data_IF_991216454224
#
_entry.id   IF_991216454224
#
_cell.length_a   1.000
_cell.length_b   1.000
_cell.length_c   1.000
_cell.angle_alpha   90.00
_cell.angle_beta   90.00
_cell.angle_gamma   90.00
#
_symmetry.space_group_name_H-M   'P 1'
#
loop_
_entity.id
_entity.type
_entity.pdbx_description
1 polymer ?
#
# COMPACT_ATOMS: atom_id res chain seq x y z
N UNK A 1 -24.15 4.15 5.43
CA UNK A 1 -23.36 2.85 5.75
C UNK A 1 -22.73 2.57 7.19
N UNK A 2 -22.75 1.64 7.97
CA UNK A 2 -22.23 1.91 9.08
C UNK A 2 -20.50 1.61 9.01
N UNK A 3 -19.72 2.38 9.19
CA UNK A 3 -18.05 2.56 9.24
C UNK A 3 -18.08 0.71 9.20
N UNK A 4 -16.96 0.22 8.39
CA UNK A 4 -16.47 -1.26 8.31
C UNK A 4 -15.52 -0.93 8.86
N UNK A 5 -14.75 -1.78 9.47
CA UNK A 5 -13.46 -1.22 10.16
C UNK A 5 -12.73 -3.04 10.93
N UNK A 6 -11.86 -3.06 9.89
CA UNK A 6 -11.02 -4.72 11.04
C UNK A 6 -10.00 -3.69 11.14
N UNK A 7 -9.22 -3.44 11.92
CA UNK A 7 -8.09 -2.98 12.94
C UNK A 7 -7.11 -4.42 13.53
N UNK A 8 -6.34 -4.12 12.69
CA UNK A 8 -5.31 -5.29 13.74
C UNK A 8 -4.83 -4.92 14.75
N UNK A 9 -5.00 -5.30 15.72
CA UNK A 9 -4.36 -5.40 17.63
C UNK A 9 -3.99 -3.58 17.70
N UNK A 10 -4.84 -2.73 18.26
CA UNK A 10 -4.88 -1.58 18.79
C UNK A 10 -3.22 -1.33 19.57
N UNK A 11 -2.45 -0.86 18.71
CA UNK A 11 -1.39 0.16 19.42
C UNK A 11 -0.76 1.09 18.69
N UNK A 12 -0.74 2.63 18.28
CA UNK A 12 -0.78 4.04 17.97
C UNK A 12 -0.03 3.67 16.71
N UNK A 13 -0.59 3.72 15.53
CA UNK A 13 0.49 4.00 14.10
C UNK A 13 1.60 5.44 14.23
N UNK A 14 2.86 4.73 14.19
CA UNK A 14 4.16 5.96 13.86
C UNK A 14 4.05 6.53 12.58
N UNK A 15 3.44 5.97 11.70
CA UNK A 15 3.75 6.64 10.22
C UNK A 15 2.76 6.42 9.40
N UNK A 16 1.89 7.49 8.80
CA UNK A 16 1.22 7.21 7.83
C UNK A 16 1.80 8.11 6.24
N UNK A 17 1.37 7.28 5.30
CA UNK A 17 1.63 7.74 3.72
C UNK A 17 0.33 7.74 3.34
N UNK A 18 0.35 8.50 2.45
CA UNK A 18 -0.78 9.07 1.49
C UNK A 18 -0.20 9.67 0.02
N UNK A 19 -0.98 8.87 -0.94
CA UNK A 19 -1.22 9.40 -2.39
C UNK A 19 -1.64 10.31 -2.82
N UNK A 20 -0.96 11.14 -3.85
CA UNK A 20 -1.17 12.28 -4.35
C UNK A 20 -1.79 11.96 -5.83
N UNK A 21 -2.69 12.76 -6.42
CA UNK A 21 -3.07 12.92 -8.07
C UNK A 21 -1.97 13.86 -8.36
N UNK A 22 -2.14 13.63 -9.90
CA UNK A 22 -0.92 14.63 -10.30
C UNK A 22 -0.98 16.08 -10.44
N UNK A 23 -1.72 16.48 -9.45
CA UNK A 23 -2.19 18.30 -9.28
C UNK A 23 -1.49 18.39 -8.01
N UNK A 24 -0.40 17.64 -7.18
CA UNK A 24 0.05 18.04 -5.81
C UNK A 24 1.46 17.74 -6.58
N UNK A 25 2.37 16.96 -5.40
CA UNK A 25 3.93 16.56 -5.29
C UNK A 25 4.34 15.71 -6.40
N UNK A 26 3.22 15.28 -7.37
CA UNK A 26 3.46 14.10 -8.28
C UNK A 26 3.97 14.96 -9.42
N UNK A 27 3.55 15.94 -9.74
CA UNK A 27 3.63 17.05 -10.96
C UNK A 27 5.38 17.30 -11.14
N UNK A 28 5.88 17.27 -10.25
CA UNK A 28 7.28 17.43 -10.00
C UNK A 28 8.06 16.65 -10.07
N UNK A 29 8.01 15.26 -10.07
CA UNK A 29 8.61 14.30 -10.56
C UNK A 29 8.04 13.32 -11.33
N UNK A 30 8.43 13.93 -12.61
CA UNK A 30 8.19 13.35 -13.96
C UNK A 30 6.72 12.84 -14.05
N UNK A 31 5.71 13.29 -13.32
CA UNK A 31 4.24 13.06 -13.35
C UNK A 31 4.01 11.66 -12.69
N UNK A 32 5.23 10.94 -11.98
CA UNK A 32 4.88 10.19 -11.32
C UNK A 32 3.86 9.85 -10.30
N UNK A 33 2.96 9.29 -9.51
CA UNK A 33 2.37 9.47 -8.01
C UNK A 33 3.50 8.39 -7.69
N UNK A 34 3.51 9.28 -6.39
CA UNK A 34 4.17 8.33 -5.09
C UNK A 34 3.22 8.83 -3.65
N UNK A 35 3.72 7.83 -3.17
CA UNK A 35 3.36 7.62 -1.62
C UNK A 35 3.99 8.69 -0.95
N UNK A 36 3.57 9.72 -0.22
CA UNK A 36 3.61 10.94 0.35
C UNK A 36 3.92 10.72 2.14
N UNK A 37 5.33 10.34 2.81
CA UNK A 37 5.09 11.03 4.21
C UNK A 37 5.48 12.39 5.15
N UNK A 38 4.76 13.20 5.28
CA UNK A 38 4.70 14.33 6.35
C UNK A 38 5.79 14.62 6.60
N UNK A 39 7.11 15.35 7.08
CA UNK A 39 7.85 15.67 7.97
C UNK A 39 7.78 16.58 8.56
N UNK A 40 8.22 16.75 9.59
CA UNK A 40 7.99 18.14 10.10
C UNK A 40 9.25 19.06 10.38
N UNK A 41 10.41 18.79 9.74
CA UNK A 41 11.82 18.75 9.36
C UNK A 41 12.69 18.31 8.43
N UNK A 42 13.42 18.93 7.15
CA UNK A 42 14.25 17.60 6.41
C UNK A 42 15.49 17.77 7.02
N UNK A 43 15.60 16.22 7.16
CA UNK A 43 16.67 15.77 7.57
C UNK A 43 17.94 16.49 7.24
N UNK A 44 18.98 16.26 7.43
CA UNK A 44 20.07 16.64 7.06
C UNK A 44 20.88 16.15 5.56
N UNK A 45 21.64 16.91 4.90
CA UNK A 45 21.84 16.53 3.38
C UNK A 45 22.29 15.14 3.20
N UNK A 46 23.33 14.82 4.21
CA UNK A 46 23.85 13.13 4.43
C UNK A 46 22.89 12.46 4.47
N UNK A 47 21.86 12.33 5.30
CA UNK A 47 20.64 11.29 5.07
C UNK A 47 19.75 11.43 4.24
N UNK A 48 19.88 12.36 2.99
CA UNK A 48 19.08 12.73 2.30
C UNK A 48 19.58 11.80 0.74
N UNK A 49 20.62 11.38 1.22
CA UNK A 49 21.35 10.78 -0.62
C UNK A 49 20.33 9.23 -0.62
N UNK A 50 19.90 9.08 -1.95
CA UNK A 50 18.97 8.04 -2.44
C UNK A 50 17.57 7.92 -2.17
N UNK A 51 16.87 9.21 -1.52
CA UNK A 51 15.88 9.57 -0.66
C UNK A 51 15.42 10.57 -1.28
N UNK A 52 14.16 10.81 -1.84
CA UNK A 52 13.37 12.05 -2.60
C UNK A 52 12.36 12.99 -1.43
N UNK A 53 13.09 14.19 -1.49
CA UNK A 53 11.96 15.52 -0.88
C UNK A 53 11.69 16.17 -1.35
N UNK A 54 10.60 16.76 -1.17
CA UNK A 54 10.04 18.17 -1.25
C UNK A 54 9.48 18.96 -0.74
N UNK A 55 9.47 20.27 -0.54
CA UNK A 55 8.77 21.17 0.01
C UNK A 55 8.23 22.08 -0.14
N UNK A 56 6.70 22.76 -0.12
CA UNK A 56 5.48 23.65 -0.43
C UNK A 56 5.20 24.59 0.29
N UNK A 57 4.62 25.15 -0.06
CA UNK A 57 4.08 26.10 0.76
C UNK A 57 2.76 25.54 1.35
N UNK A 58 2.00 25.41 2.36
CA UNK A 58 0.48 24.96 2.46
C UNK A 58 0.08 26.31 1.97
N UNK A 59 -1.83 26.29 2.12
CA UNK A 59 -2.52 27.14 2.65
C UNK A 59 -2.42 28.37 3.21
N UNK A 60 -2.16 28.60 3.81
CA UNK A 60 -1.46 29.31 5.54
C UNK A 60 -0.31 30.16 4.76
N UNK A 61 0.52 29.79 4.26
CA UNK A 61 2.05 30.04 3.92
C UNK A 61 2.86 29.66 4.30
N UNK A 62 2.96 27.96 5.35
CA UNK A 62 3.83 27.69 5.94
C UNK A 62 3.94 26.63 5.14
N UNK A 63 5.94 26.85 4.92
CA UNK A 63 6.53 25.89 4.39
C UNK A 63 6.38 24.03 5.13
N UNK A 64 5.79 23.09 3.90
CA UNK A 64 5.34 21.94 4.78
C UNK A 64 6.91 20.75 4.16
N UNK A 65 7.21 19.65 4.16
CA UNK A 65 8.41 18.61 3.51
C UNK A 65 7.67 17.30 3.62
N UNK A 66 7.91 17.15 2.83
CA UNK A 66 7.54 15.41 2.20
C UNK A 66 8.62 14.94 2.15
N UNK A 67 8.70 13.70 2.42
CA UNK A 67 9.55 12.50 1.92
C UNK A 67 8.28 11.92 1.07
N UNK A 68 8.90 10.98 -0.26
CA UNK A 68 8.48 10.47 -1.30
C UNK A 68 8.66 9.01 -1.54
N UNK A 69 7.98 8.04 -1.76
CA UNK A 69 8.19 6.72 -1.77
C UNK A 69 7.48 5.94 -2.94
N UNK A 70 8.36 5.70 -3.85
CA UNK A 70 7.83 4.81 -4.96
C UNK A 70 7.16 3.12 -4.65
N UNK A 71 7.23 2.60 -3.54
CA UNK A 71 6.82 1.84 -3.25
C UNK A 71 6.88 1.51 -1.58
N UNK A 72 5.87 0.57 -1.48
CA UNK A 72 5.72 0.31 -0.03
C UNK A 72 5.70 -1.20 0.12
N UNK A 73 6.13 -1.42 0.93
CA UNK A 73 6.16 -2.87 1.52
C UNK A 73 5.70 -3.55 2.99
N UNK A 74 4.91 -4.22 3.44
CA UNK A 74 4.85 -4.83 4.73
C UNK A 74 3.53 -6.31 4.75
N UNK A 75 3.64 -6.73 5.76
CA UNK A 75 2.41 -7.03 5.57
C UNK A 75 0.88 -6.61 6.10
N UNK A 76 0.18 -7.07 5.63
CA UNK A 76 -1.21 -6.42 5.11
C UNK A 76 -1.94 -6.82 7.04
N UNK A 77 -2.07 -6.11 7.46
CA UNK A 77 -2.62 -6.55 9.03
C UNK A 77 -3.88 -5.89 9.20
N UNK A 78 -4.49 -4.86 8.70
CA UNK A 78 -6.09 -4.23 8.36
C UNK A 78 -6.78 -3.59 7.46
N UNK A 79 -7.63 -3.57 7.19
CA UNK A 79 -8.43 -2.92 6.43
C UNK A 79 -9.26 -2.22 6.92
N UNK A 80 -9.87 -0.57 6.89
CA UNK A 80 -10.02 0.16 7.25
C UNK A 80 -11.29 1.35 6.46
N UNK A 81 -12.74 0.85 6.51
CA UNK A 81 -13.03 2.32 5.59
C UNK A 81 -13.32 3.70 6.76
N UNK A 82 -12.51 4.68 6.80
CA UNK A 82 -13.35 5.40 7.50
C UNK A 82 -13.97 6.74 6.65
N UNK A 83 -14.84 7.12 7.46
CA UNK A 83 -15.24 8.57 7.07
C UNK A 83 -15.13 9.52 7.69
N UNK A 84 -14.74 10.79 6.40
CA UNK A 84 -14.06 12.03 6.55
C UNK A 84 -14.94 12.84 6.25
N UNK A 85 -15.46 13.92 6.91
CA UNK A 85 -15.78 15.32 7.04
C UNK A 85 -15.09 16.02 5.82
N UNK A 86 -15.75 16.09 4.66
CA UNK A 86 -14.90 16.70 3.73
C UNK A 86 -16.08 18.01 2.93
N UNK A 87 -15.19 19.15 2.89
CA UNK A 87 -16.23 20.40 2.00
C UNK A 87 -17.45 20.20 1.39
N UNK A 88 -17.44 18.96 0.89
CA UNK A 88 -18.29 18.61 -0.55
C UNK A 88 -19.51 17.47 0.24
N UNK A 89 -19.00 17.14 1.55
CA UNK A 89 -19.64 16.04 2.61
C UNK A 89 -18.83 15.07 2.82
N UNK A 90 -20.07 13.72 3.52
CA UNK A 90 -18.95 12.94 4.14
C UNK A 90 -18.52 12.38 3.00
N UNK A 91 -17.67 11.62 2.86
CA UNK A 91 -16.63 10.93 2.41
C UNK A 91 -16.37 9.75 2.85
N UNK A 92 -16.21 8.23 2.09
CA UNK A 92 -15.26 6.98 2.66
C UNK A 92 -14.16 6.38 2.02
N UNK A 93 -13.04 6.77 2.74
CA UNK A 93 -11.56 6.67 2.77
C UNK A 93 -11.61 4.67 3.16
N UNK A 94 -10.83 4.61 1.82
CA UNK A 94 -9.55 3.14 2.75
C UNK A 94 -8.40 3.51 2.99
N UNK A 95 -8.43 3.01 4.00
CA UNK A 95 -6.79 3.25 4.85
C UNK A 95 -6.35 1.22 4.68
N UNK A 96 -5.39 1.40 4.49
CA UNK A 96 -4.65 -0.21 4.80
C UNK A 96 -3.46 -0.07 5.57
N UNK A 97 -3.67 -1.01 6.55
CA UNK A 97 -2.69 -1.06 7.69
C UNK A 97 -1.96 -1.71 7.71
N UNK A 98 -0.74 -1.93 7.78
CA UNK A 98 0.61 -2.60 7.63
C UNK A 98 1.23 -2.96 8.82
N UNK A 99 2.27 -4.38 9.19
CA UNK A 99 3.76 -3.82 9.51
C UNK A 99 4.52 -4.77 9.10
N UNK A 100 5.57 -3.62 8.83
CA UNK A 100 7.02 -4.23 8.74
C UNK A 100 7.81 -4.83 10.05
N UNK A 101 8.55 -5.11 9.99
CA UNK A 101 9.91 -6.11 10.88
C UNK A 101 10.14 -4.70 12.16
N UNK A 102 10.10 -3.43 11.54
CA UNK A 102 10.67 -2.36 12.79
C UNK A 102 9.27 -2.03 13.30
N UNK A 103 8.19 -1.17 11.91
CA UNK A 103 7.18 -0.47 12.53
C UNK A 103 5.97 -0.82 11.98
N UNK A 104 4.74 0.14 12.27
CA UNK A 104 3.51 -0.46 11.98
C UNK A 104 3.68 1.37 11.22
N UNK A 105 2.33 0.96 9.99
CA UNK A 105 2.28 2.23 9.17
C UNK A 105 0.74 2.02 8.39
N UNK A 106 0.44 3.28 8.08
CA UNK A 106 -1.25 2.66 7.36
C UNK A 106 -0.58 4.01 6.07
N UNK A 107 -1.20 3.07 5.25
CA UNK A 107 -1.56 3.84 3.96
C UNK A 107 -2.96 4.61 3.18
N UNK A 108 -3.18 5.76 3.33
CA UNK A 108 -4.51 6.41 2.71
C UNK A 108 -4.72 6.24 1.62
N UNK A 109 -5.23 4.65 1.20
CA UNK A 109 -5.66 4.89 -0.63
C UNK A 109 -6.33 6.34 -1.48
N UNK A 110 -6.97 7.16 -0.52
CA UNK A 110 -8.15 7.92 -1.13
C UNK A 110 -9.47 7.75 -0.87
N UNK A 111 -10.21 8.38 -1.29
CA UNK A 111 -11.71 8.00 -1.24
C UNK A 111 -12.26 6.86 -2.11
N UNK A 112 -13.37 5.68 -1.64
CA UNK A 112 -13.50 4.42 -2.37
C UNK A 112 -13.70 4.68 -3.57
N UNK A 113 -14.44 5.55 -4.36
CA UNK A 113 -14.57 5.93 -5.45
C UNK A 113 -13.32 6.24 -6.53
N UNK A 114 -12.16 6.77 -5.63
CA UNK A 114 -11.33 6.91 -6.25
C UNK A 114 -10.35 5.59 -7.05
N UNK A 115 -9.16 5.90 -8.25
CA UNK A 115 -8.98 4.97 -8.96
C UNK A 115 -8.00 4.25 -8.21
N UNK A 116 -7.24 5.15 -7.44
CA UNK A 116 -6.15 4.07 -6.46
C UNK A 116 -6.79 3.00 -5.58
N UNK A 117 -7.62 3.84 -4.65
CA UNK A 117 -8.63 2.49 -4.08
C UNK A 117 -9.16 1.47 -4.71
N UNK A 118 -9.84 1.81 -5.80
CA UNK A 118 -10.39 0.60 -6.37
C UNK A 118 -9.50 -0.27 -7.04
N UNK A 119 -8.31 0.03 -7.78
CA UNK A 119 -7.35 -0.49 -8.24
C UNK A 119 -6.53 -1.69 -7.14
N UNK A 120 -6.91 -1.10 -5.94
CA UNK A 120 -6.04 -1.58 -4.63
C UNK A 120 -6.64 -2.60 -4.35
N UNK A 121 -7.96 -2.41 -4.04
CA UNK A 121 -9.12 -3.35 -3.70
C UNK A 121 -9.56 -4.38 -4.12
N UNK A 122 -9.75 -4.12 -5.79
CA UNK A 122 -9.65 -5.56 -6.93
C UNK A 122 -8.37 -6.63 -6.62
N UNK A 123 -7.17 -5.89 -6.25
CA UNK A 123 -5.89 -6.38 -6.13
C UNK A 123 -6.11 -7.85 -5.10
N UNK A 124 -6.22 -7.03 -4.25
CA UNK A 124 -6.54 -7.52 -2.74
C UNK A 124 -7.85 -8.79 -3.19
N UNK A 125 -8.74 -8.65 -3.60
CA UNK A 125 -9.46 -9.48 -4.13
C UNK A 125 -8.86 -11.02 -4.91
N UNK A 126 -7.68 -10.69 -5.62
CA UNK A 126 -6.97 -11.72 -6.87
C UNK A 126 -6.82 -12.65 -5.44
N UNK A 127 -7.02 -13.94 -6.32
CA UNK A 127 -6.90 -15.36 -5.25
C UNK A 127 -5.12 -15.63 -5.13
N UNK A 128 -4.72 -14.64 -5.61
CA UNK A 128 -3.30 -14.96 -5.24
C UNK A 128 -2.17 -14.35 -4.32
N UNK A 129 -3.60 -13.58 -4.00
CA UNK A 129 -3.19 -12.56 -2.41
C UNK A 129 -2.94 -13.66 -1.70
N UNK A 130 -2.19 -13.45 -0.77
CA UNK A 130 -1.71 -14.02 0.54
C UNK A 130 -1.28 -13.01 1.67
N UNK A 131 -2.50 -13.37 2.73
CA UNK A 131 -2.13 -12.18 3.44
C UNK A 131 -0.64 -12.66 4.52
N UNK A 132 0.07 -13.83 4.74
CA UNK A 132 1.43 -13.94 5.31
C UNK A 132 2.30 -13.56 4.43
N UNK A 133 2.06 -13.38 3.21
CA UNK A 133 3.64 -13.01 2.46
C UNK A 133 3.81 -11.12 2.86
N UNK A 134 4.99 -10.54 2.48
CA UNK A 134 4.49 -9.29 2.10
C UNK A 134 4.01 -8.54 0.63
N UNK A 135 3.23 -7.35 1.15
CA UNK A 135 2.48 -7.03 0.52
C UNK A 135 3.45 -6.13 -0.52
N UNK A 136 3.57 -5.75 -1.41
CA UNK A 136 4.33 -4.54 -2.28
C UNK A 136 3.47 -3.88 -2.64
N UNK A 137 2.98 -2.53 -2.85
CA UNK A 137 2.28 -1.75 -3.10
C UNK A 137 2.72 -0.59 -4.30
N UNK A 138 2.43 -0.25 -4.89
CA UNK A 138 3.39 0.97 -5.82
C UNK A 138 2.77 1.68 -6.69
N UNK A 139 2.63 3.17 -6.61
CA UNK A 139 1.66 3.94 -7.60
C UNK A 139 2.28 4.05 -9.02
N UNK A 140 1.34 3.85 -10.12
CA UNK A 140 1.79 4.09 -11.81
C UNK A 140 1.12 4.84 -11.93
N UNK A 141 1.16 5.14 -13.32
CA UNK A 141 0.98 6.38 -14.17
C UNK A 141 1.41 5.95 -15.80
N UNK A 142 0.64 6.41 -16.58
CA UNK A 142 0.83 6.15 -17.94
C UNK A 142 0.16 7.35 -18.79
N UNK A 143 0.85 7.87 -19.82
CA UNK A 143 0.36 9.08 -20.55
C UNK A 143 -0.68 8.18 -21.75
N UNK A 144 -1.98 9.18 -21.92
CA UNK A 144 -2.23 7.97 -22.74
C UNK A 144 -1.97 8.79 -23.85
N UNK A 145 -2.63 8.58 -25.65
CA UNK A 145 -2.66 8.87 -27.10
C UNK A 145 -3.38 9.96 -26.98
N UNK A 146 -4.59 10.03 -26.06
CA UNK A 146 -5.29 11.69 -26.25
C UNK A 146 -4.77 12.72 -24.85
N UNK A 147 -3.22 12.35 -24.41
CA UNK A 147 -2.46 13.52 -23.51
C UNK A 147 -2.89 13.27 -22.31
N UNK A 148 -4.24 12.86 -21.78
CA UNK A 148 -4.54 12.42 -20.58
C UNK A 148 -3.49 11.20 -19.46
N UNK A 149 -3.26 11.00 -18.85
CA UNK A 149 -2.65 10.38 -17.99
C UNK A 149 -3.70 8.89 -17.12
N UNK A 150 -3.41 7.60 -17.19
CA UNK A 150 -4.21 6.98 -16.42
C UNK A 150 -3.22 6.55 -14.92
N UNK A 151 -3.70 6.22 -13.97
CA UNK A 151 -3.19 6.34 -12.77
C UNK A 151 -3.53 4.92 -12.14
N UNK A 152 -2.88 4.69 -11.05
CA UNK A 152 -3.80 3.04 -10.47
C UNK A 152 -2.32 2.68 -9.56
N UNK A 153 -2.50 1.47 -8.56
CA UNK A 153 -2.33 1.22 -7.95
C UNK A 153 -1.46 -0.31 -8.27
N UNK A 154 -0.33 -1.56 -8.37
CA UNK A 154 -0.08 -2.37 -8.63
C UNK A 154 0.42 -3.01 -7.49
N UNK A 155 -0.02 -3.86 -7.19
CA UNK A 155 0.25 -5.09 -5.91
C UNK A 155 1.06 -6.42 -6.42
N UNK A 156 2.15 -7.02 -5.44
CA UNK A 156 3.03 -7.93 -5.78
C UNK A 156 2.58 -8.41 -4.23
N UNK A 157 1.80 -9.90 -4.09
CA UNK A 157 2.07 -10.62 -2.92
C UNK A 157 3.74 -11.48 -3.15
N UNK A 158 4.04 -11.47 -1.71
CA UNK A 158 5.57 -12.49 -1.76
C UNK A 158 6.25 -11.71 -2.80
N UNK A 159 7.56 -12.86 -3.30
CA UNK A 159 8.56 -11.86 -3.95
C UNK A 159 7.89 -11.81 -5.51
N UNK A 160 7.10 -12.95 -6.45
CA UNK A 160 6.52 -12.74 -7.68
C UNK A 160 4.91 -12.57 -8.38
N UNK A 161 4.31 -13.17 -7.19
CA UNK A 161 3.00 -13.17 -7.10
C UNK A 161 2.07 -11.57 -7.74
N UNK A 162 2.19 -11.43 -8.94
CA UNK A 162 1.63 -9.62 -9.27
C UNK A 162 0.42 -10.06 -9.35
N UNK A 163 -0.66 -9.36 -8.64
CA UNK A 163 -2.12 -8.98 -7.95
C UNK A 163 -2.51 -8.17 -8.94
N UNK A 164 -3.62 -9.10 -9.80
CA UNK A 164 -4.59 -8.67 -10.98
C UNK A 164 -5.62 -7.61 -10.64
N UNK A 165 -6.27 -6.83 -11.82
CA UNK A 165 -7.32 -5.75 -11.46
C UNK A 165 -7.89 -5.87 -12.76
N UNK A 166 -7.76 -7.17 -13.23
CA UNK A 166 -8.31 -7.26 -14.61
C UNK A 166 -9.56 -8.63 -14.49
N UNK A 167 -11.11 -8.59 -14.74
CA UNK A 167 -12.10 -9.19 -15.05
C UNK A 167 -11.37 -10.34 -16.36
N UNK A 168 -10.84 -9.59 -17.19
CA UNK A 168 -10.57 -10.89 -17.91
C UNK A 168 -9.21 -10.89 -18.34
N UNK A 169 -8.61 -11.93 -18.59
CA UNK A 169 -7.17 -12.05 -19.19
C UNK A 169 -6.37 -11.57 -20.35
N UNK A 170 -5.79 -11.41 -20.05
CA UNK A 170 -4.70 -9.82 -21.08
C UNK A 170 -3.60 -11.21 -20.84
N UNK A 171 -2.87 -10.62 -21.44
CA UNK A 171 -1.42 -10.82 -22.30
C UNK A 171 -0.64 -10.63 -21.26
N UNK A 172 -0.64 -9.49 -20.24
CA UNK A 172 0.23 -9.09 -19.52
C UNK A 172 -0.57 -9.67 -18.05
N UNK A 173 -1.82 -9.53 -18.16
CA UNK A 173 -3.09 -9.83 -16.37
C UNK A 173 -3.36 -11.20 -16.71
N UNK A 174 -3.25 -11.61 -15.54
CA UNK A 174 -4.30 -12.57 -15.38
C UNK A 174 -6.06 -12.31 -15.07
N UNK A 175 -6.72 -13.37 -15.44
CA UNK A 175 -7.83 -13.07 -15.00
C UNK A 175 -8.28 -12.84 -13.61
N UNK A 176 -9.03 -12.07 -12.78
CA UNK A 176 -9.21 -12.35 -11.48
C UNK A 176 -10.67 -12.63 -11.60
N UNK A 177 -10.75 -13.96 -10.86
CA UNK A 177 -12.52 -14.44 -11.09
C UNK A 177 -13.10 -14.18 -9.88
N UNK A 178 -12.77 -13.44 -9.10
CA UNK A 178 -13.62 -12.74 -7.96
C UNK A 178 -14.07 -11.44 -8.31
N UNK A 179 -13.71 -10.86 -9.86
CA UNK A 179 -14.28 -9.51 -10.38
C UNK A 179 -15.33 -10.24 -11.26
N UNK A 180 -15.89 -11.38 -11.77
CA UNK A 180 -16.79 -11.81 -13.14
C UNK A 180 -17.67 -11.00 -12.05
N UNK A 181 -18.73 -10.99 -11.28
CA UNK A 181 -19.88 -10.36 -11.15
C UNK A 181 -19.44 -8.64 -10.43
N UNK A 182 -18.64 -8.11 -10.20
CA UNK A 182 -18.34 -6.89 -10.15
C UNK A 182 -19.50 -5.96 -10.96
N UNK A 183 -19.99 -5.04 -10.77
CA UNK A 183 -21.20 -4.24 -11.44
C UNK A 183 -20.82 -3.12 -12.14
N UNK A 184 -21.19 -2.90 -13.20
CA UNK A 184 -20.35 -1.52 -14.34
C UNK A 184 -20.59 -0.67 -13.19
N UNK A 185 -19.99 1.04 -13.46
CA UNK A 185 -20.51 1.98 -12.98
C UNK A 185 -22.35 2.72 -13.85
N UNK A 186 -22.26 2.95 -13.33
CA UNK A 186 -24.06 3.47 -13.49
C UNK A 186 -23.99 4.95 -14.30
N UNK A 187 -24.46 5.05 -15.71
CA UNK A 187 -23.98 6.30 -16.76
C UNK A 187 -25.64 7.47 -16.08
N UNK A 188 -25.13 8.71 -15.46
CA UNK A 188 -26.28 9.60 -15.51
C UNK A 188 -25.27 11.06 -16.19
N UNK A 189 -26.35 11.53 -16.13
CA UNK A 189 -26.52 13.25 -16.94
C UNK A 189 -26.44 14.11 -15.96
N UNK A 190 -24.80 14.82 -16.40
CA UNK A 190 -24.73 15.70 -15.03
C UNK A 190 -25.35 17.23 -15.58
N UNK A 191 -26.46 17.45 -14.88
CA UNK A 191 -27.05 18.60 -15.08
C UNK A 191 -26.18 20.22 -14.92
N UNK A 192 -25.48 19.84 -14.13
CA UNK A 192 -24.53 21.15 -14.04
C UNK A 192 -23.32 21.46 -15.18
N UNK A 193 -22.82 20.52 -15.98
CA UNK A 193 -22.05 20.37 -16.99
C UNK A 193 -22.27 19.99 -18.49
N UNK A 194 -24.10 19.11 -18.19
CA UNK A 194 -24.72 19.28 -19.19
C UNK A 194 -24.12 18.32 -20.41
N UNK A 195 -22.83 17.23 -19.06
CA UNK A 195 -22.22 15.85 -19.62
C UNK A 195 -22.36 14.71 -19.07
N UNK A 196 -22.66 13.70 -19.67
CA UNK A 196 -22.73 12.27 -19.36
C UNK A 196 -21.59 11.73 -18.18
N UNK A 197 -21.84 11.42 -17.09
CA UNK A 197 -21.21 11.10 -16.54
C UNK A 197 -21.15 9.27 -16.06
N UNK A 198 -19.95 8.93 -14.80
CA UNK A 198 -20.25 7.85 -14.82
C UNK A 198 -19.92 7.96 -12.64
N UNK A 199 -21.00 6.92 -12.34
CA UNK A 199 -21.39 6.90 -10.95
C UNK A 199 -20.13 5.45 -10.54
N UNK A 200 -19.69 6.04 -9.83
CA UNK A 200 -18.85 4.54 -9.52
C UNK A 200 -18.81 3.75 -8.25
N UNK A 201 -20.28 4.61 -7.34
CA UNK A 201 -20.15 4.18 -6.14
C UNK A 201 -20.79 3.08 -6.14
N UNK A 202 -21.58 2.48 -6.79
CA UNK A 202 -21.79 0.79 -6.94
C UNK A 202 -21.00 -0.08 -7.35
N UNK A 203 -20.08 0.38 -8.02
CA UNK A 203 -18.89 -0.59 -8.34
C UNK A 203 -17.89 -0.82 -6.58
N UNK A 204 -17.38 0.83 -6.26
CA UNK A 204 -17.17 0.91 -4.95
C UNK A 204 -17.66 0.24 -3.70
N UNK A 205 -18.61 0.23 -3.62
CA UNK A 205 -19.94 -0.77 -2.73
C UNK A 205 -19.35 -2.08 -2.92
N UNK A 206 -19.45 -2.77 -4.14
CA UNK A 206 -19.67 -4.08 -4.07
C UNK A 206 -17.96 -4.40 -3.49
N UNK A 207 -17.11 -3.58 -3.90
CA UNK A 207 -15.81 -4.03 -4.13
C UNK A 207 -15.40 -4.12 -2.24
N UNK A 208 -15.89 -3.00 -1.36
CA UNK A 208 -15.85 -2.56 0.00
C UNK A 208 -16.33 -4.01 0.69
N UNK A 209 -17.71 -4.24 0.10
CA UNK A 209 -18.43 -5.57 0.44
C UNK A 209 -17.80 -6.85 0.39
N UNK A 210 -17.07 -7.39 -0.91
CA UNK A 210 -15.92 -8.39 -1.24
C UNK A 210 -14.74 -8.32 -0.19
N UNK A 211 -14.17 -6.99 -0.18
CA UNK A 211 -12.72 -7.22 0.83
C UNK A 211 -13.56 -7.98 1.91
N UNK A 212 -14.21 -7.59 2.78
CA UNK A 212 -14.75 -7.80 3.93
C UNK A 212 -15.54 -9.01 4.40
N UNK A 213 -15.80 -9.37 2.97
CA UNK A 213 -16.29 -11.08 2.89
C UNK A 213 -14.92 -12.38 2.23
N UNK A 214 -13.96 -11.76 2.09
CA UNK A 214 -12.81 -12.63 1.03
C UNK A 214 -11.76 -12.33 1.82
N UNK A 215 -11.23 -11.29 2.61
CA UNK A 215 -10.17 -10.35 2.72
C UNK A 215 -10.08 -10.65 3.81
N UNK A 216 -10.77 -9.99 4.55
CA UNK A 216 -10.80 -9.61 6.16
C UNK A 216 -11.07 -11.07 6.88
N UNK A 217 -11.48 -12.28 6.50
CA UNK A 217 -11.34 -13.47 7.39
C UNK A 217 -9.70 -14.27 7.29
N UNK A 218 -9.36 -13.79 6.19
CA UNK A 218 -7.75 -14.21 5.60
C UNK A 218 -6.94 -13.26 7.10
N UNK A 219 -6.72 -12.08 6.67
CA UNK A 219 -6.15 -11.50 7.62
C UNK A 219 -6.52 -12.08 9.17
N UNK A 220 -7.60 -12.07 9.20
CA UNK A 220 -7.65 -12.58 10.67
C UNK A 220 -7.27 -13.82 11.50
N UNK A 221 -6.97 -14.79 10.31
CA UNK A 221 -6.73 -16.21 10.57
C UNK A 221 -5.22 -16.59 10.59
N UNK A 222 -4.20 -15.35 9.75
CA UNK A 222 -3.25 -15.42 9.65
C UNK A 222 -2.66 -14.94 11.10
N UNK A 223 -3.25 -13.85 11.67
CA UNK A 223 -2.89 -13.38 13.13
C UNK A 223 -3.12 -14.56 13.96
N UNK A 224 -3.85 -15.17 14.23
CA UNK A 224 -4.30 -15.85 15.05
C UNK A 224 -3.04 -17.31 15.05
N UNK A 225 -2.28 -17.71 13.55
CA UNK A 225 -1.31 -18.15 13.35
C UNK A 225 0.48 -18.08 13.98
N UNK A 226 0.43 -16.60 14.51
CA UNK A 226 1.43 -15.44 14.68
C UNK A 226 1.49 -15.63 16.04
N UNK A 227 0.17 -15.57 17.11
CA UNK A 227 0.13 -15.93 18.68
C UNK A 227 -0.08 -17.05 19.05
N UNK A 228 -0.15 -18.23 19.06
CA UNK A 228 -0.03 -19.68 19.03
C UNK A 228 1.18 -20.18 19.69
N UNK A 229 2.26 -19.23 19.41
CA UNK A 229 3.84 -20.06 19.98
C UNK A 229 3.43 -20.91 21.71
N UNK A 230 3.39 -21.97 21.66
CA UNK A 230 3.14 -22.73 22.68
C UNK A 230 3.95 -21.89 23.72
N UNK A 231 3.12 -21.19 25.35
CA UNK A 231 4.54 -20.87 25.92
C UNK A 231 4.55 -22.93 26.40
N UNK A 232 5.38 -22.49 26.53
CA UNK A 232 6.38 -23.80 27.36
C UNK A 232 6.28 -23.48 28.93
N UNK A 233 5.10 -24.54 29.85
CA UNK A 233 5.03 -25.09 30.56
C UNK A 233 6.23 -24.46 31.86
N UNK A 234 6.25 -23.53 31.97
CA UNK A 234 7.25 -22.88 33.41
C UNK A 234 7.39 -24.24 33.89
N UNK A 235 8.95 -24.70 33.92
CA UNK A 235 9.41 -26.01 34.72
C UNK A 235 9.53 -25.57 36.16
N UNK A 236 9.48 -26.32 37.20
CA UNK A 236 9.61 -25.84 38.50
C UNK A 236 10.95 -26.15 38.68
N UNK A 237 11.67 -24.73 39.16
CA UNK A 237 13.01 -24.53 40.16
C UNK A 237 14.10 -25.93 39.75
N UNK A 238 14.97 -25.53 39.53
CA UNK A 238 16.06 -26.42 39.57
C UNK A 238 17.37 -25.04 40.36
N UNK A 239 18.17 -25.69 41.62
CA UNK A 239 19.25 -24.53 42.25
C UNK A 239 20.08 -24.31 41.16
N UNK A 240 20.53 -22.69 41.25
CA UNK A 240 21.61 -22.65 40.56
C UNK A 240 23.07 -23.06 40.81
N UNK A 241 24.23 -24.37 40.23
CA UNK A 241 24.95 -24.36 39.94
C UNK A 241 25.60 -23.08 39.36
N UNK A 242 26.84 -22.34 40.40
CA UNK A 242 27.65 -21.45 39.95
C UNK A 242 28.88 -22.38 39.65
N UNK A 243 29.28 -22.04 38.13
CA UNK A 243 30.35 -22.29 37.04
C UNK A 243 31.32 -21.20 36.48
N UNK A 244 32.17 -20.92 37.31
CA UNK A 244 33.38 -20.11 36.53
C UNK A 244 33.60 -19.83 35.24
N UNK A 245 33.37 -18.64 34.26
CA UNK A 245 34.31 -17.85 33.67
C UNK A 245 35.79 -18.86 33.44
N UNK A 246 35.98 -19.23 31.19
CA UNK A 246 36.89 -18.88 31.30
C UNK A 246 36.70 -17.29 29.96
N UNK A 247 37.38 -16.52 29.91
CA UNK A 247 37.31 -15.39 28.80
C UNK A 247 38.24 -15.88 27.45
N UNK A 248 37.39 -15.96 26.47
CA UNK A 248 38.07 -15.77 25.48
C UNK A 248 37.67 -14.80 24.30
N UNK A 249 38.66 -14.35 23.89
CA UNK A 249 38.98 -13.11 23.00
C UNK A 249 38.39 -13.61 21.68
N UNK A 250 37.67 -13.12 20.76
CA UNK A 250 37.37 -12.72 19.27
C UNK A 250 38.21 -12.64 18.74
N UNK A 251 38.68 -13.53 17.42
CA UNK A 251 39.36 -13.19 16.68
C UNK A 251 38.98 -12.40 15.67
N UNK A 252 39.24 -11.62 15.31
CA UNK A 252 39.23 -10.49 13.95
C UNK A 252 39.27 -11.76 12.47
N UNK A 253 38.33 -11.94 12.07
CA UNK A 253 38.20 -12.89 10.42
C UNK A 253 37.53 -11.76 9.57
N UNK A 254 38.31 -11.61 8.61
CA UNK A 254 38.09 -10.70 7.46
C UNK A 254 36.97 -11.13 6.30
N UNK A 255 36.08 -9.96 6.65
CA UNK A 255 35.20 -10.56 5.50
C UNK A 255 35.68 -10.28 4.11
N UNK A 256 34.93 -11.09 3.21
CA UNK A 256 35.15 -10.82 1.62
C UNK A 256 34.01 -9.89 1.24
N UNK A 257 34.79 -8.87 0.59
CA UNK A 257 34.37 -7.82 -0.60
C UNK A 257 33.61 -8.57 -1.60
N UNK A 258 31.96 -8.21 -1.49
CA UNK A 258 31.37 -9.17 -2.37
C UNK A 258 31.45 -7.97 -3.22
N UNK A 259 31.73 -7.43 -5.20
CA UNK A 259 31.10 -6.37 -5.63
C UNK A 259 29.58 -6.56 -5.68
N UNK A 260 29.43 -4.93 -5.64
CA UNK A 260 28.28 -5.10 -6.02
C UNK A 260 27.99 -4.38 -7.26
N UNK A 261 27.30 -5.45 -8.01
CA UNK A 261 26.45 -5.72 -9.58
C UNK A 261 24.57 -4.68 -9.09
N UNK A 262 25.07 -3.31 -10.15
CA UNK A 262 23.63 -2.55 -9.99
C UNK A 262 22.43 -3.58 -10.22
N UNK A 263 21.50 -3.13 -9.72
CA UNK A 263 20.02 -3.36 -9.73
C UNK A 263 19.94 -3.56 -11.50
N UNK A 264 19.73 -4.42 -12.22
CA UNK A 264 18.93 -4.12 -13.65
C UNK A 264 17.80 -3.69 -13.61
N UNK A 265 18.33 -2.33 -14.36
CA UNK A 265 17.18 -1.30 -14.43
C UNK A 265 15.58 -1.86 -15.19
N UNK A 266 14.90 -1.74 -15.16
CA UNK A 266 13.79 -1.60 -15.59
C UNK A 266 13.56 -0.66 -16.81
N UNK A 267 13.85 -1.80 -17.93
CA UNK A 267 13.45 -1.30 -19.05
C UNK A 267 12.20 -0.30 -19.51
N UNK A 268 12.08 0.95 -19.76
CA UNK A 268 11.18 1.65 -19.67
C UNK A 268 9.89 1.67 -21.16
N UNK A 269 10.39 0.77 -21.86
CA UNK A 269 9.74 0.56 -23.01
C UNK A 269 8.99 -0.42 -23.24
N UNK A 270 8.64 -1.82 -21.76
CA UNK A 270 7.38 -2.39 -21.65
C UNK A 270 6.08 -1.85 -21.03
N UNK A 271 5.75 -0.14 -20.88
CA UNK A 271 4.50 0.06 -21.07
C UNK A 271 3.69 0.32 -21.67
N UNK A 272 4.39 0.51 -22.64
CA UNK A 272 3.40 1.04 -23.66
C UNK A 272 2.65 0.30 -24.69
N UNK A 273 2.41 -0.69 -24.00
CA UNK A 273 1.55 -1.61 -24.92
C UNK A 273 -0.39 -2.35 -23.90
N UNK A 274 -0.17 -1.69 -22.59
CA UNK A 274 -1.25 -1.83 -22.51
C UNK A 274 -2.92 -1.82 -23.02
N UNK A 275 -3.49 -2.29 -23.24
CA UNK A 275 -5.11 -2.26 -23.70
C UNK A 275 -6.31 -2.28 -22.63
N UNK A 276 -7.14 -1.10 -22.53
CA UNK A 276 -7.55 -0.61 -21.58
C UNK A 276 -9.23 -1.88 -22.23
#
# INVERSE_FOLDING_TARGET
>A
MAAHTYSGNGGGWKKKYSIKRQDGLTKKADGKPFFFEYIKELPPEQERIGRIFESRPNPKGKIEHYELFSALDGILTGIVIEQKQMQSGPQEWLILEFQDVIERFSVECGEITDRFASDIMKRLLDPAFDPALKLRISPYSFKKDNGGYNFGLSAISGVDAKLSAAKVATEKNHANPRLADMPNAVEWFNRATGKDALDFRPVSEWLVRQLFEHVVPKLQSGQRGASSAPQQPAQPGQPAQQNAMPRQEPAYDSFPTSQNEPPVGFNDDELDHLPF
#
